data_IF_840145640094
#
_entry.id   IF_840145640094
#
_cell.length_a   1.000
_cell.length_b   1.000
_cell.length_c   1.000
_cell.angle_alpha   90.00
_cell.angle_beta   90.00
_cell.angle_gamma   90.00
#
_symmetry.space_group_name_H-M   'P 1'
#
loop_
_entity.id
_entity.type
_entity.pdbx_description
1 polymer ?
#
# COMPACT_ATOMS: atom_id res chain seq x y z
N UNK A 1 64.00 -28.46 -16.88
CA UNK A 1 63.97 -28.15 -15.96
C UNK A 1 62.34 -28.47 -16.34
N UNK A 2 61.83 -29.26 -16.13
CA UNK A 2 60.45 -29.57 -16.22
C UNK A 2 59.69 -29.22 -14.60
N UNK A 3 59.20 -28.13 -14.55
CA UNK A 3 58.53 -27.17 -13.58
C UNK A 3 57.34 -28.90 -13.56
N UNK A 4 57.30 -29.80 -12.44
CA UNK A 4 56.17 -30.23 -12.05
C UNK A 4 55.22 -29.95 -11.21
N UNK A 5 54.05 -29.67 -10.99
CA UNK A 5 52.96 -28.44 -10.10
C UNK A 5 52.71 -29.48 -8.70
N UNK A 6 53.01 -29.28 -7.42
CA UNK A 6 52.23 -30.16 -6.34
C UNK A 6 50.61 -30.16 -6.50
N UNK A 7 50.45 -31.44 -5.90
CA UNK A 7 49.20 -32.12 -6.57
C UNK A 7 48.10 -31.41 -5.47
N UNK A 8 47.16 -30.72 -5.83
CA UNK A 8 45.97 -30.18 -4.97
C UNK A 8 45.23 -31.43 -4.19
N UNK A 9 45.41 -32.00 -3.11
CA UNK A 9 44.79 -33.41 -2.32
C UNK A 9 44.17 -33.00 -0.91
N UNK A 10 44.55 -31.37 -0.46
CA UNK A 10 44.02 -31.06 0.75
C UNK A 10 42.50 -30.17 0.74
N UNK A 11 41.86 -29.68 -0.22
CA UNK A 11 41.25 -29.09 -0.22
C UNK A 11 39.30 -30.01 -0.23
N UNK A 12 39.76 -31.42 -0.23
CA UNK A 12 38.77 -32.61 -0.43
C UNK A 12 38.37 -32.71 1.24
N UNK A 13 39.21 -32.67 2.36
CA UNK A 13 39.12 -33.20 3.81
C UNK A 13 38.39 -32.20 4.52
N UNK A 14 38.65 -30.91 3.83
CA UNK A 14 37.49 -29.50 4.84
C UNK A 14 36.65 -29.15 4.38
N UNK A 15 35.97 -29.71 2.88
CA UNK A 15 35.14 -28.99 2.41
C UNK A 15 33.56 -30.06 2.33
N UNK A 16 33.72 -30.96 2.74
CA UNK A 16 32.97 -32.05 2.95
C UNK A 16 32.15 -31.81 4.49
N UNK A 17 32.31 -31.42 5.98
CA UNK A 17 32.21 -31.61 6.68
C UNK A 17 31.14 -29.90 7.03
N UNK A 18 31.41 -28.94 5.80
CA UNK A 18 31.18 -27.63 5.91
C UNK A 18 29.88 -27.49 5.38
N UNK A 19 29.86 -28.13 3.68
CA UNK A 19 28.48 -28.04 3.38
C UNK A 19 27.66 -28.71 4.18
N UNK A 20 27.57 -30.16 4.93
CA UNK A 20 26.26 -30.74 5.96
C UNK A 20 26.19 -29.84 6.62
N UNK A 21 27.01 -28.95 7.75
CA UNK A 21 26.55 -27.96 8.81
C UNK A 21 25.88 -26.75 7.70
N UNK A 22 26.03 -26.40 7.18
CA UNK A 22 25.35 -25.58 6.30
C UNK A 22 24.07 -26.11 5.83
N UNK A 23 23.92 -26.88 5.42
CA UNK A 23 22.47 -27.80 5.21
C UNK A 23 21.72 -28.07 6.58
N UNK A 24 22.16 -28.65 7.76
CA UNK A 24 21.55 -28.81 8.87
C UNK A 24 21.24 -27.23 9.45
N UNK A 25 21.90 -26.34 9.03
CA UNK A 25 21.44 -24.70 9.31
C UNK A 25 20.60 -24.72 8.79
N UNK A 26 20.24 -24.52 7.93
CA UNK A 26 19.64 -24.01 6.69
C UNK A 26 17.97 -25.01 6.82
N UNK A 27 18.21 -26.20 7.35
CA UNK A 27 16.60 -26.85 7.53
C UNK A 27 16.37 -26.51 8.78
N UNK A 28 17.02 -26.54 10.10
CA UNK A 28 16.47 -26.03 11.09
C UNK A 28 15.91 -24.30 10.78
N UNK A 29 16.45 -23.69 10.02
CA UNK A 29 15.82 -22.14 9.87
C UNK A 29 15.13 -22.33 9.41
N UNK A 30 14.68 -22.94 7.97
CA UNK A 30 13.54 -23.27 7.50
C UNK A 30 12.55 -23.70 8.30
N UNK A 31 12.66 -24.59 9.18
CA UNK A 31 11.41 -25.44 10.23
C UNK A 31 11.15 -24.64 11.05
N UNK A 32 11.78 -23.80 11.28
CA UNK A 32 11.95 -22.43 12.37
C UNK A 32 10.84 -21.67 11.99
N UNK A 33 10.66 -21.14 10.38
CA UNK A 33 10.07 -20.18 9.68
C UNK A 33 8.85 -20.42 9.97
N UNK A 34 8.34 -21.97 8.80
CA UNK A 34 7.29 -22.47 8.83
C UNK A 34 6.30 -22.74 10.29
N UNK A 35 7.36 -22.79 11.54
CA UNK A 35 5.99 -22.80 12.91
C UNK A 35 5.54 -21.39 13.63
N UNK A 36 6.19 -20.60 12.89
CA UNK A 36 5.90 -19.53 12.77
C UNK A 36 6.74 -18.93 14.47
N UNK A 37 7.78 -19.79 15.32
CA UNK A 37 8.68 -18.88 15.88
C UNK A 37 9.20 -17.90 15.50
N UNK A 38 9.69 -17.70 14.11
CA UNK A 38 10.22 -16.29 13.73
C UNK A 38 9.05 -15.58 13.33
N UNK A 39 7.79 -15.31 13.68
CA UNK A 39 6.89 -14.53 13.13
C UNK A 39 7.28 -12.72 12.92
N UNK A 40 6.68 -12.46 12.10
CA UNK A 40 7.28 -11.41 11.17
C UNK A 40 7.81 -10.10 11.86
N UNK A 41 8.19 -9.60 12.70
CA UNK A 41 8.66 -8.61 13.44
C UNK A 41 8.03 -7.14 13.35
N UNK A 42 7.37 -7.24 12.00
CA UNK A 42 7.08 -6.15 11.69
C UNK A 42 5.26 -6.32 11.50
N UNK A 43 4.73 -5.65 12.60
CA UNK A 43 3.26 -5.00 12.95
C UNK A 43 3.02 -4.99 11.49
N UNK A 44 1.80 -5.73 10.70
CA UNK A 44 1.15 -5.41 9.51
C UNK A 44 0.89 -3.73 9.88
N UNK A 45 1.39 -2.84 9.20
CA UNK A 45 0.93 -1.33 9.62
C UNK A 45 -0.17 -1.62 8.39
N UNK A 46 -1.55 -1.58 9.18
CA UNK A 46 -2.59 -1.21 8.39
C UNK A 46 -3.05 0.15 8.57
N UNK A 47 -2.75 0.54 7.41
CA UNK A 47 -2.74 1.72 6.02
C UNK A 47 -4.18 1.48 5.72
N UNK A 48 -5.73 1.69 7.11
CA UNK A 48 -6.85 2.27 6.87
C UNK A 48 -6.94 3.78 6.03
N UNK A 49 -5.96 3.73 5.15
CA UNK A 49 -6.36 5.15 4.73
C UNK A 49 -6.67 4.84 3.05
N UNK A 50 -7.87 5.40 2.75
CA UNK A 50 -8.32 5.65 1.48
C UNK A 50 -9.85 4.47 1.18
N UNK A 51 -10.39 4.35 1.79
CA UNK A 51 -11.44 4.16 0.99
C UNK A 51 -11.95 5.37 0.69
N UNK A 52 -11.80 6.27 -0.53
CA UNK A 52 -12.17 7.63 -0.67
C UNK A 52 -13.52 7.76 -0.76
N UNK A 53 -14.45 7.53 -0.10
CA UNK A 53 -15.92 7.74 -0.18
C UNK A 53 -15.88 9.21 -0.50
N UNK A 54 -16.01 9.93 -1.95
CA UNK A 54 -16.03 10.77 -2.85
C UNK A 54 -17.66 11.29 -1.92
N UNK A 55 -17.25 12.77 -1.49
CA UNK A 55 -18.43 13.29 -1.41
C UNK A 55 -19.01 14.26 -2.91
N UNK A 56 -20.08 13.55 -3.32
CA UNK A 56 -20.75 14.37 -4.41
C UNK A 56 -21.78 15.51 -4.01
N UNK A 57 -21.74 16.51 -5.22
CA UNK A 57 -22.27 18.19 -5.13
C UNK A 57 -22.97 18.03 -6.02
N UNK A 58 -24.44 18.50 -6.29
CA UNK A 58 -25.19 18.30 -7.36
C UNK A 58 -26.14 19.38 -6.90
N UNK A 59 -26.46 20.28 -8.30
CA UNK A 59 -27.28 21.47 -8.25
C UNK A 59 -28.37 20.79 -9.03
N UNK A 60 -29.45 21.09 -9.20
CA UNK A 60 -30.90 20.86 -9.20
C UNK A 60 -31.13 21.74 -10.66
N UNK A 61 -30.35 23.17 -10.44
CA UNK A 61 -30.18 23.88 -11.49
C UNK A 61 -29.65 23.53 -12.93
N UNK A 62 -28.24 22.95 -12.90
CA UNK A 62 -27.17 22.91 -13.89
C UNK A 62 -26.80 21.34 -13.47
N UNK A 63 -25.88 20.97 -14.73
CA UNK A 63 -25.19 19.47 -14.50
C UNK A 63 -23.83 19.91 -14.37
N UNK A 64 -22.46 19.87 -14.34
CA UNK A 64 -20.95 19.47 -14.34
C UNK A 64 -20.51 19.99 -15.31
N UNK A 65 -20.02 20.99 -15.40
CA UNK A 65 -20.06 21.53 -17.12
C UNK A 65 -20.43 21.68 -17.98
N UNK A 66 -21.97 22.30 -17.10
CA UNK A 66 -23.05 22.90 -17.94
C UNK A 66 -23.13 24.31 -17.79
N UNK A 67 -23.67 25.17 -18.19
CA UNK A 67 -24.03 26.97 -18.28
C UNK A 67 -24.75 27.01 -17.23
N UNK A 68 -24.31 28.14 -16.05
CA UNK A 68 -25.06 28.30 -15.01
C UNK A 68 -26.21 29.50 -15.68
N UNK A 69 -27.72 29.03 -15.25
CA UNK A 69 -28.94 29.36 -15.78
C UNK A 69 -28.80 30.61 -15.18
N UNK A 70 -29.05 32.13 -16.37
CA UNK A 70 -28.85 33.74 -15.97
C UNK A 70 -30.19 34.24 -14.50
N UNK A 71 -30.77 33.23 -14.20
CA UNK A 71 -31.51 33.88 -12.97
C UNK A 71 -29.96 33.47 -11.49
N UNK A 72 -29.26 32.83 -11.66
CA UNK A 72 -28.31 32.90 -10.21
C UNK A 72 -26.64 33.31 -11.13
N UNK A 73 -27.03 33.87 -12.35
CA UNK A 73 -25.92 35.14 -12.36
C UNK A 73 -26.32 36.59 -11.42
N UNK A 74 -25.00 37.18 -12.00
CA UNK A 74 -25.44 38.87 -11.31
C UNK A 74 -26.17 39.66 -12.79
N UNK A 75 -26.42 39.00 -13.70
CA UNK A 75 -27.05 39.43 -14.99
C UNK A 75 -28.72 39.43 -14.70
N UNK A 76 -28.88 38.89 -13.88
CA UNK A 76 -30.36 38.80 -13.47
C UNK A 76 -31.12 38.85 -11.84
N UNK A 77 -31.33 37.74 -11.27
CA UNK A 77 -31.80 37.45 -10.15
C UNK A 77 -31.13 37.73 -8.62
N UNK A 78 -29.23 37.13 -9.43
CA UNK A 78 -28.35 36.83 -8.47
C UNK A 78 -28.58 36.35 -6.82
N UNK A 79 -29.74 34.87 -7.73
CA UNK A 79 -29.96 34.33 -6.24
C UNK A 79 -28.98 32.97 -6.51
N UNK A 80 -28.96 32.54 -4.99
CA UNK A 80 -27.68 31.26 -4.88
C UNK A 80 -28.86 30.10 -5.61
N UNK A 81 -28.12 28.84 -6.51
CA UNK A 81 -28.68 28.08 -6.73
C UNK A 81 -28.79 27.09 -5.73
N UNK A 82 -29.83 26.10 -6.25
CA UNK A 82 -30.11 25.02 -4.98
C UNK A 82 -29.00 24.04 -5.43
N UNK A 83 -28.08 23.66 -3.90
CA UNK A 83 -27.06 23.17 -4.25
C UNK A 83 -27.69 21.80 -3.37
N UNK A 84 -27.40 20.99 -3.86
CA UNK A 84 -27.27 19.05 -2.69
C UNK A 84 -26.24 18.11 -2.63
N UNK A 85 -26.47 17.92 -1.45
CA UNK A 85 -24.93 17.11 -1.62
C UNK A 85 -25.52 15.34 -1.14
N UNK A 86 -25.18 14.43 -2.13
CA UNK A 86 -25.30 13.39 -2.56
C UNK A 86 -24.72 12.35 -1.36
N UNK A 87 -24.83 11.69 -0.22
CA UNK A 87 -24.33 11.21 0.64
C UNK A 87 -23.61 9.35 0.12
N UNK A 88 -22.41 9.37 0.19
CA UNK A 88 -21.57 7.62 0.13
C UNK A 88 -21.50 7.54 1.37
N UNK A 89 -20.27 8.51 2.44
CA UNK A 89 -20.46 8.74 3.69
C UNK A 89 -19.57 10.01 3.77
N UNK A 90 -20.12 11.06 4.48
CA UNK A 90 -18.45 11.87 5.14
C UNK A 90 -18.11 11.59 6.05
N UNK A 91 -16.62 11.63 6.05
CA UNK A 91 -15.85 10.88 7.02
C UNK A 91 -16.21 10.75 8.13
N UNK A 92 -15.92 9.94 9.23
CA UNK A 92 -16.05 9.77 10.33
C UNK A 92 -15.40 10.77 11.21
N UNK A 93 -15.78 11.70 12.45
CA UNK A 93 -15.43 12.79 12.65
C UNK A 93 -15.92 14.00 12.24
N UNK A 94 -16.64 14.01 10.76
CA UNK A 94 -17.02 15.76 10.07
C UNK A 94 -17.87 16.29 11.05
N UNK A 95 -17.16 17.51 11.45
CA UNK A 95 -18.03 18.54 12.80
C UNK A 95 -18.93 19.42 11.62
N UNK A 96 -18.29 19.82 10.55
CA UNK A 96 -19.20 20.90 9.38
C UNK A 96 -18.82 21.10 8.35
N UNK A 97 -19.63 21.23 7.14
CA UNK A 97 -19.49 21.73 6.00
C UNK A 97 -19.29 23.14 5.71
N UNK A 98 -18.93 23.42 5.21
CA UNK A 98 -18.80 24.48 4.55
C UNK A 98 -18.77 25.02 2.91
N UNK A 99 -19.68 25.83 2.90
CA UNK A 99 -20.04 26.59 1.08
C UNK A 99 -19.69 28.29 1.02
#
# INVERSE_FOLDING_TARGET
ATFTAPQRSWLRRFFVPCTVLTAIIAVTISALFKAGVLSNPFPKMVVDYYMSDSISFRSAAFKFGEEIPKSYTADSDNVSPPLSWSHVSLPDGTVSLVL
#
